data_IF_379208951484
#
_entry.id   IF_379208951484
#
_cell.length_a   1.000
_cell.length_b   1.000
_cell.length_c   1.000
_cell.angle_alpha   90.00
_cell.angle_beta   90.00
_cell.angle_gamma   90.00
#
_symmetry.space_group_name_H-M   'P 1'
#
loop_
_entity.id
_entity.type
_entity.pdbx_description
1 polymer ?
#
# COMPACT_ATOMS: atom_id res chain seq x y z
N UNK A 1 12.60 -7.64 -29.33
CA UNK A 1 11.22 -7.29 -28.62
C UNK A 1 11.39 -6.51 -27.48
N UNK A 2 11.39 -5.32 -27.36
CA UNK A 2 11.28 -4.81 -25.90
C UNK A 2 9.84 -4.17 -25.71
N UNK A 3 9.73 -4.51 -24.03
CA UNK A 3 8.52 -4.34 -23.55
C UNK A 3 8.01 -3.30 -23.50
N UNK A 4 6.47 -3.48 -23.39
CA UNK A 4 5.23 -2.74 -23.40
C UNK A 4 5.40 -2.21 -22.05
N UNK A 5 6.23 -1.56 -21.44
CA UNK A 5 6.01 -0.69 -20.21
C UNK A 5 4.35 0.16 -20.62
N UNK A 6 3.61 -0.35 -19.91
CA UNK A 6 2.30 0.66 -20.06
C UNK A 6 2.68 1.30 -18.56
N UNK A 7 3.17 2.46 -18.89
CA UNK A 7 2.97 3.54 -18.15
C UNK A 7 1.79 3.96 -17.61
N UNK A 8 1.63 2.85 -16.21
CA UNK A 8 0.23 3.03 -15.48
C UNK A 8 -0.14 4.53 -15.11
N UNK A 9 -0.65 5.21 -15.36
CA UNK A 9 -1.61 6.66 -15.02
C UNK A 9 -1.94 6.01 -13.41
N UNK A 10 -1.33 6.67 -12.27
CA UNK A 10 -1.98 6.67 -10.77
C UNK A 10 -2.97 7.75 -10.88
N UNK A 11 -4.08 7.40 -10.14
CA UNK A 11 -4.86 8.63 -9.97
C UNK A 11 -4.61 8.61 -7.97
N UNK A 12 -4.84 9.74 -7.75
CA UNK A 12 -5.32 9.90 -6.20
C UNK A 12 -6.49 9.01 -5.65
N UNK A 13 -6.81 9.09 -4.64
CA UNK A 13 -8.30 8.52 -4.06
C UNK A 13 -8.29 8.87 -3.02
N UNK A 14 -9.08 8.62 -2.09
CA UNK A 14 -8.95 8.88 -0.72
C UNK A 14 -10.42 7.18 -0.19
N UNK A 15 -10.45 6.24 -1.68
CA UNK A 15 -11.48 5.16 -0.87
C UNK A 15 -9.89 4.55 -0.72
N UNK A 16 -10.16 3.98 0.15
CA UNK A 16 -9.32 2.87 0.45
C UNK A 16 -9.40 1.38 -0.41
N UNK A 17 -10.49 0.49 -0.34
CA UNK A 17 -11.62 -0.01 -1.24
C UNK A 17 -10.65 -0.11 -2.23
N UNK A 18 -10.40 1.03 -3.33
CA UNK A 18 -9.77 1.23 -4.96
C UNK A 18 -8.73 1.32 -4.80
N UNK A 19 -8.16 1.70 -3.48
CA UNK A 19 -6.57 1.82 -3.61
C UNK A 19 -5.74 0.50 -3.79
N UNK A 20 -5.07 0.80 -4.76
CA UNK A 20 -3.73 -0.42 -5.44
C UNK A 20 -2.56 0.07 -4.85
N UNK A 21 -1.98 1.32 -4.94
CA UNK A 21 -1.34 2.11 -3.97
C UNK A 21 -1.01 2.95 -2.92
N UNK A 22 -0.02 3.17 -2.63
CA UNK A 22 0.20 3.73 -1.56
C UNK A 22 1.67 4.84 -1.35
N UNK A 23 1.70 5.98 -1.54
CA UNK A 23 3.05 6.58 -1.05
C UNK A 23 2.99 6.51 0.04
N UNK A 24 4.15 6.73 0.52
CA UNK A 24 4.68 7.15 1.27
C UNK A 24 4.99 8.43 1.62
N UNK A 25 4.55 9.87 2.34
CA UNK A 25 4.53 11.52 2.80
C UNK A 25 5.70 11.05 3.80
N UNK A 26 5.68 10.10 4.94
CA UNK A 26 6.41 10.34 6.05
C UNK A 26 5.97 8.69 6.75
N UNK A 27 7.63 8.01 7.39
CA UNK A 27 7.02 7.01 8.30
C UNK A 27 7.45 7.13 9.90
N UNK A 28 6.83 6.68 10.57
CA UNK A 28 6.77 6.93 12.19
C UNK A 28 7.99 5.61 11.95
N UNK A 29 8.68 5.51 13.33
CA UNK A 29 9.53 4.71 13.24
C UNK A 29 9.80 3.48 13.44
N UNK A 30 9.53 2.33 12.85
CA UNK A 30 9.48 0.80 13.18
C UNK A 30 8.67 0.83 12.14
N UNK A 31 8.06 1.49 11.16
CA UNK A 31 7.07 1.08 9.50
C UNK A 31 7.72 0.37 8.74
N UNK A 32 9.50 0.59 8.90
CA UNK A 32 10.62 -0.28 7.56
C UNK A 32 9.99 0.21 6.55
N UNK A 33 9.20 1.44 6.14
CA UNK A 33 9.17 1.83 4.49
C UNK A 33 10.04 3.16 4.54
N UNK A 34 10.13 3.52 2.91
CA UNK A 34 10.52 4.05 2.74
C UNK A 34 10.16 6.02 2.49
N UNK A 35 10.01 7.31 3.10
CA UNK A 35 8.89 8.19 2.18
C UNK A 35 9.87 8.30 0.79
N UNK A 36 8.77 8.85 0.43
CA UNK A 36 8.48 9.24 -1.46
C UNK A 36 8.51 8.12 -2.20
N UNK A 37 8.91 6.77 -1.57
CA UNK A 37 8.40 5.53 -2.12
C UNK A 37 6.69 5.04 -2.74
N UNK A 38 6.83 4.53 -3.41
CA UNK A 38 5.28 3.72 -3.60
C UNK A 38 5.22 2.45 -3.47
N UNK A 39 4.58 2.00 -2.67
CA UNK A 39 3.82 0.72 -2.40
C UNK A 39 2.86 -0.03 -3.08
N UNK A 40 3.00 -1.18 -3.66
CA UNK A 40 1.63 -1.89 -3.57
C UNK A 40 0.75 -2.76 -2.36
N UNK A 41 -0.62 -2.01 -2.48
CA UNK A 41 -1.36 -2.50 -1.33
C UNK A 41 -1.65 -3.98 -1.69
N UNK A 42 -1.69 -4.80 -0.63
CA UNK A 42 -2.00 -6.01 -1.03
C UNK A 42 -3.10 -6.55 0.42
N UNK A 43 -4.00 -7.40 0.28
CA UNK A 43 -4.69 -7.57 0.97
C UNK A 43 -5.26 -9.33 1.48
N UNK A 44 -5.15 -9.29 2.67
CA UNK A 44 -5.25 -10.17 3.55
C UNK A 44 -6.61 -10.66 3.89
N UNK A 45 -7.65 -12.09 3.24
CA UNK A 45 -8.73 -12.37 3.45
C UNK A 45 -8.91 -13.75 4.61
N UNK A 46 -7.82 -13.85 5.23
CA UNK A 46 -8.03 -14.96 6.16
C UNK A 46 -8.79 -14.49 7.18
N UNK A 47 -8.91 -12.66 7.46
CA UNK A 47 -10.13 -13.00 8.82
C UNK A 47 -11.05 -12.33 7.93
N UNK A 48 -12.21 -13.12 7.56
CA UNK A 48 -13.34 -12.37 6.54
C UNK A 48 -14.25 -12.08 7.79
N UNK A 49 -14.49 -12.06 8.87
CA UNK A 49 -15.41 -11.45 10.05
C UNK A 49 -14.86 -10.04 10.38
N UNK A 50 -13.83 -9.54 10.60
CA UNK A 50 -13.06 -8.34 10.60
C UNK A 50 -13.21 -7.81 9.45
N UNK A 51 -13.05 -8.16 7.97
CA UNK A 51 -12.21 -7.02 7.11
C UNK A 51 -13.27 -7.66 6.23
N UNK A 52 -14.37 -6.80 5.78
CA UNK A 52 -14.66 -7.69 3.99
C UNK A 52 -14.07 -7.27 2.61
N UNK A 53 -13.64 -6.61 2.83
CA UNK A 53 -12.20 -6.50 1.97
C UNK A 53 -10.76 -7.41 1.82
N UNK A 54 -10.84 -8.12 3.01
CA UNK A 54 -9.65 -8.03 3.14
C UNK A 54 -8.79 -6.92 4.55
N UNK A 55 -8.08 -7.32 5.23
CA UNK A 55 -6.84 -6.86 5.68
C UNK A 55 -5.62 -6.31 4.71
N UNK A 56 -5.77 -4.71 4.75
CA UNK A 56 -4.69 -4.48 4.04
C UNK A 56 -3.40 -4.17 4.56
N UNK A 57 -2.27 -4.41 3.70
CA UNK A 57 -1.18 -4.21 3.88
C UNK A 57 0.16 -4.31 2.70
N UNK A 58 1.11 -3.44 2.99
CA UNK A 58 2.10 -3.65 2.10
C UNK A 58 3.17 -4.32 2.42
N UNK A 59 4.19 -4.99 1.60
CA UNK A 59 5.42 -5.65 1.88
C UNK A 59 6.21 -4.52 2.24
N UNK A 60 7.26 -3.92 3.45
CA UNK A 60 8.05 -3.60 3.52
C UNK A 60 9.37 -3.44 3.22
N UNK A 61 10.46 -2.43 3.52
CA UNK A 61 11.62 -2.76 3.03
C UNK A 61 12.49 -4.07 2.98
N UNK A 62 12.32 -4.85 4.48
CA UNK A 62 12.75 -6.07 5.15
C UNK A 62 11.97 -7.40 4.12
N UNK A 63 11.26 -6.84 3.38
CA UNK A 63 10.21 -8.10 2.77
C UNK A 63 9.40 -8.68 3.43
N UNK A 64 8.68 -8.07 4.73
CA UNK A 64 8.00 -8.52 5.78
C UNK A 64 6.36 -7.64 5.28
N UNK A 65 5.30 -8.67 5.61
CA UNK A 65 3.83 -8.13 5.56
C UNK A 65 3.82 -6.93 6.73
N UNK A 66 3.39 -5.74 6.48
CA UNK A 66 3.37 -4.76 7.51
C UNK A 66 1.59 -3.92 7.18
N UNK A 67 0.71 -4.63 8.09
CA UNK A 67 -0.74 -3.86 8.14
C UNK A 67 -0.97 -2.82 8.92
N UNK A 68 0.41 -1.91 9.72
CA UNK A 68 0.32 -1.15 10.15
C UNK A 68 0.31 0.38 9.28
N UNK A 69 0.73 0.26 8.13
CA UNK A 69 1.09 1.06 7.15
C UNK A 69 0.41 2.14 7.47
N UNK A 70 -1.38 1.87 7.21
CA UNK A 70 -1.77 2.84 7.09
C UNK A 70 -2.09 4.01 8.14
N UNK A 71 -1.75 3.33 9.51
CA UNK A 71 -2.05 3.85 10.41
C UNK A 71 -1.09 4.93 11.46
N UNK A 72 0.57 4.25 10.86
CA UNK A 72 1.32 4.76 11.61
C UNK A 72 2.03 5.65 10.40
N UNK A 73 1.96 5.13 9.00
CA UNK A 73 2.27 6.43 8.36
C UNK A 73 1.53 7.47 7.49
N UNK A 74 1.91 8.49 7.20
CA UNK A 74 1.72 9.99 6.67
C UNK A 74 1.26 9.12 5.28
N UNK A 75 0.27 9.24 4.53
CA UNK A 75 0.13 8.71 2.80
C UNK A 75 -0.68 9.12 2.28
N UNK A 76 -0.59 8.67 0.61
CA UNK A 76 -1.28 9.28 -0.40
C UNK A 76 -2.05 7.95 -1.21
N UNK A 77 -3.04 7.36 -1.21
CA UNK A 77 -3.53 6.46 -1.84
C UNK A 77 -3.69 6.65 -3.68
N UNK A 78 -3.32 5.29 -4.32
CA UNK A 78 -3.76 5.25 -5.71
C UNK A 78 -4.34 4.19 -6.40
N UNK A 79 -5.17 4.67 -7.37
CA UNK A 79 -5.63 3.42 -8.24
C UNK A 79 -4.85 3.38 -9.53
#
# INVERSE_FOLDING_TARGET
>A
MPGNDKQRTLYRTINEEEAEFVQIISAVRGCRVTAGQLYRLQRNHNNPQLFEQGEIYVVDDDGKDNYAVLMLCNTIMYK
#
